data_IF_551955891454
#
_entry.id   IF_551955891454
#
_cell.length_a   1.000
_cell.length_b   1.000
_cell.length_c   1.000
_cell.angle_alpha   90.00
_cell.angle_beta   90.00
_cell.angle_gamma   90.00
#
_symmetry.space_group_name_H-M   'P 1'
#
loop_
_entity.id
_entity.type
_entity.pdbx_description
1 polymer ?
#
# COMPACT_ATOMS: atom_id res chain seq x y z
N UNK A 1 -31.75 -18.27 30.28
CA UNK A 1 -30.20 -17.15 30.60
C UNK A 1 -29.33 -17.23 31.08
N UNK A 2 -28.34 -18.15 29.95
CA UNK A 2 -26.71 -18.59 30.76
C UNK A 2 -26.11 -18.21 29.65
N UNK A 3 -26.67 -18.26 28.53
CA UNK A 3 -25.64 -17.62 27.15
C UNK A 3 -25.59 -16.57 26.92
N UNK A 4 -26.72 -15.63 27.33
CA UNK A 4 -26.55 -14.22 27.42
C UNK A 4 -25.66 -13.59 28.15
N UNK A 5 -25.11 -14.30 29.14
CA UNK A 5 -24.55 -13.71 30.36
C UNK A 5 -23.04 -13.84 29.94
N UNK A 6 -22.97 -15.29 29.34
CA UNK A 6 -21.34 -15.54 28.23
C UNK A 6 -21.57 -14.91 27.27
N UNK A 7 -22.16 -14.48 26.50
CA UNK A 7 -21.70 -13.11 25.25
C UNK A 7 -21.23 -12.00 25.57
N UNK A 8 -22.17 -11.42 26.69
CA UNK A 8 -21.85 -10.25 27.57
C UNK A 8 -20.93 -10.04 27.96
N UNK A 9 -20.09 -10.87 28.95
CA UNK A 9 -18.40 -11.06 29.82
C UNK A 9 -18.00 -11.33 28.25
N UNK A 10 -18.30 -11.91 27.04
CA UNK A 10 -16.69 -11.89 26.14
C UNK A 10 -17.00 -10.75 25.43
N UNK A 11 -17.67 -9.97 25.05
CA UNK A 11 -17.66 -8.69 24.42
C UNK A 11 -17.25 -7.19 25.60
N UNK A 12 -17.19 -7.75 27.10
CA UNK A 12 -16.72 -6.82 27.68
C UNK A 12 -15.05 -6.65 27.90
N UNK A 13 -14.72 -8.39 27.92
CA UNK A 13 -13.08 -8.60 27.94
C UNK A 13 -12.27 -8.24 26.36
N UNK A 14 -13.76 -8.28 25.14
CA UNK A 14 -12.60 -7.88 24.09
C UNK A 14 -12.66 -6.13 24.32
N UNK A 15 -13.70 -5.66 24.66
CA UNK A 15 -13.88 -4.30 24.85
C UNK A 15 -12.66 -3.55 25.84
N UNK A 16 -12.60 -3.78 26.69
CA UNK A 16 -11.47 -4.04 27.66
C UNK A 16 -10.17 -3.98 26.67
N UNK A 17 -9.95 -5.13 26.29
CA UNK A 17 -8.61 -5.82 25.69
C UNK A 17 -8.31 -4.65 24.77
N UNK A 18 -9.28 -4.11 23.57
CA UNK A 18 -9.14 -3.28 23.10
C UNK A 18 -8.61 -1.58 23.22
N UNK A 19 -9.37 -1.30 24.05
CA UNK A 19 -9.23 0.05 25.28
C UNK A 19 -7.40 0.20 25.50
N UNK A 20 -7.18 -1.34 26.26
CA UNK A 20 -6.01 -1.15 26.99
C UNK A 20 -4.76 -1.62 26.05
N UNK A 21 -4.97 -1.89 24.38
CA UNK A 21 -3.97 -1.49 23.59
C UNK A 21 -3.95 -0.19 23.17
N UNK A 22 -5.15 0.39 22.78
CA UNK A 22 -4.99 1.74 22.74
C UNK A 22 -4.01 2.52 23.64
N UNK A 23 -4.61 2.35 25.04
CA UNK A 23 -3.81 3.49 26.02
C UNK A 23 -2.63 3.42 26.02
N UNK A 24 -2.03 2.04 25.60
CA UNK A 24 -0.09 1.84 25.12
C UNK A 24 0.32 1.85 24.06
N UNK A 25 -0.09 2.71 23.09
CA UNK A 25 0.20 2.96 22.27
C UNK A 25 -0.04 4.88 21.49
N UNK A 26 -0.07 5.24 22.63
CA UNK A 26 -0.11 6.61 22.62
C UNK A 26 1.51 7.27 22.31
N UNK A 27 1.88 6.78 21.57
CA UNK A 27 2.79 7.99 20.36
C UNK A 27 2.81 7.75 18.63
N UNK A 28 1.77 9.09 18.59
CA UNK A 28 1.73 9.51 17.00
C UNK A 28 0.77 8.69 16.02
N UNK A 29 -0.36 8.98 15.80
CA UNK A 29 -1.02 8.96 14.63
C UNK A 29 -2.23 8.17 14.17
N UNK A 30 -3.46 8.01 13.79
CA UNK A 30 -4.19 7.08 13.38
C UNK A 30 -3.91 6.47 12.33
N UNK A 31 -3.74 4.65 12.45
CA UNK A 31 -3.75 3.91 11.44
C UNK A 31 -5.17 3.26 11.38
N UNK A 32 -5.84 3.17 10.26
CA UNK A 32 -6.82 2.35 9.91
C UNK A 32 -6.34 2.29 8.20
N UNK A 33 -6.00 1.15 7.09
CA UNK A 33 -7.20 0.04 7.38
C UNK A 33 -5.72 -1.39 6.52
N UNK A 34 -6.34 -2.17 6.67
CA UNK A 34 -5.62 -3.53 6.63
C UNK A 34 -4.55 -3.59 5.20
N UNK A 35 -3.36 -3.87 5.99
CA UNK A 35 -2.35 -4.10 4.82
C UNK A 35 -2.00 -5.31 5.39
N UNK A 36 -1.57 -6.40 5.42
CA UNK A 36 -1.02 -7.25 5.76
C UNK A 36 0.83 -7.27 5.64
N UNK A 37 0.85 -6.39 6.54
CA UNK A 37 2.20 -5.74 7.16
C UNK A 37 3.03 -6.98 7.75
N UNK A 38 3.40 -7.76 7.51
CA UNK A 38 4.84 -8.94 8.29
C UNK A 38 5.33 -7.53 8.92
N UNK A 39 5.90 -7.86 10.05
CA UNK A 39 6.88 -6.79 10.80
C UNK A 39 8.33 -7.08 10.22
N UNK A 40 8.52 -6.39 9.40
CA UNK A 40 10.51 -6.52 9.25
C UNK A 40 10.97 -5.09 8.90
N UNK A 41 11.64 -5.16 10.41
CA UNK A 41 12.84 -4.15 10.69
C UNK A 41 12.78 -2.96 9.94
N UNK A 42 12.63 -1.97 10.65
CA UNK A 42 12.31 -0.09 10.39
C UNK A 42 13.46 0.11 9.31
N UNK A 43 14.78 -0.62 9.41
CA UNK A 43 15.60 -0.26 8.27
C UNK A 43 15.18 -0.63 6.64
N UNK A 44 14.41 -1.15 6.41
CA UNK A 44 14.63 -1.86 5.36
C UNK A 44 13.23 -1.18 4.65
N UNK A 45 12.31 -1.13 5.18
CA UNK A 45 11.06 0.25 4.88
C UNK A 45 10.91 1.54 4.78
N UNK A 46 12.32 2.29 4.94
CA UNK A 46 13.13 3.61 4.58
C UNK A 46 13.49 3.41 3.61
N UNK A 47 14.48 2.51 3.18
CA UNK A 47 14.82 1.89 1.48
C UNK A 47 13.56 1.63 0.25
N UNK A 48 12.37 0.71 1.16
CA UNK A 48 11.61 0.71 -0.22
C UNK A 48 10.69 1.85 -0.81
N UNK A 49 10.53 3.13 0.62
CA UNK A 49 9.68 4.44 0.40
C UNK A 49 10.58 5.06 -1.05
N UNK A 50 11.96 4.85 -1.02
CA UNK A 50 12.22 5.89 -2.00
C UNK A 50 12.99 4.82 -3.34
N UNK A 51 12.33 3.81 -3.71
CA UNK A 51 13.03 2.60 -4.55
C UNK A 51 11.25 2.60 -5.56
N UNK A 52 11.73 2.86 -6.48
CA UNK A 52 10.26 2.52 -7.77
C UNK A 52 10.60 0.41 -7.22
N UNK A 53 9.04 0.61 -7.58
CA UNK A 53 8.65 -1.06 -7.30
C UNK A 53 9.15 -1.65 -8.57
N UNK A 54 9.42 -2.87 -8.32
CA UNK A 54 10.09 -3.58 -10.18
C UNK A 54 8.81 -4.32 -9.88
N UNK A 55 8.33 -4.76 -11.46
CA UNK A 55 7.11 -5.79 -11.26
C UNK A 55 7.84 -7.20 -11.77
N UNK A 56 8.97 -7.33 -11.25
CA UNK A 56 9.78 -9.13 -10.42
C UNK A 56 9.41 -9.32 -9.31
N UNK A 57 8.75 -8.43 -8.66
CA UNK A 57 8.50 -8.76 -7.45
C UNK A 57 6.91 -9.65 -6.87
N UNK A 58 6.77 -10.52 -6.31
CA UNK A 58 5.79 -11.58 -5.79
C UNK A 58 4.44 -10.80 -5.88
N UNK A 59 4.38 -9.66 -6.02
CA UNK A 59 3.32 -9.26 -5.88
C UNK A 59 2.54 -8.41 -7.63
N UNK A 60 1.29 -9.24 -8.12
CA UNK A 60 0.62 -8.51 -8.78
C UNK A 60 0.29 -7.47 -9.24
N UNK A 61 0.01 -6.98 -8.06
CA UNK A 61 -0.47 -5.19 -8.19
C UNK A 61 0.11 -4.14 -6.78
N UNK A 62 0.51 -3.42 -7.24
CA UNK A 62 1.00 -2.16 -6.21
C UNK A 62 0.44 -1.09 -6.06
N UNK A 63 0.07 -0.63 -5.17
CA UNK A 63 -0.32 1.02 -4.56
C UNK A 63 0.96 1.87 -4.05
N UNK A 64 0.85 2.60 -4.86
CA UNK A 64 2.30 4.02 -4.69
C UNK A 64 1.07 5.04 -4.09
N UNK A 65 1.27 4.90 -2.81
CA UNK A 65 0.67 6.08 -2.09
C UNK A 65 1.22 7.43 -2.73
N UNK A 66 0.64 8.78 -2.64
CA UNK A 66 1.25 9.94 -3.01
C UNK A 66 2.47 10.21 -2.08
N UNK A 67 2.72 10.46 -0.90
CA UNK A 67 4.16 10.53 -0.62
C UNK A 67 4.97 9.22 -1.08
N UNK A 68 4.76 8.09 -1.20
CA UNK A 68 5.93 7.43 -2.05
C UNK A 68 6.05 7.85 -3.68
N UNK A 69 4.83 8.45 -4.19
CA UNK A 69 5.44 8.79 -5.87
C UNK A 69 6.50 10.04 -5.55
N UNK A 70 6.01 10.98 -4.54
CA UNK A 70 6.73 12.11 -4.13
C UNK A 70 8.41 11.95 -3.74
N UNK A 71 8.46 10.85 -2.96
CA UNK A 71 9.75 10.40 -2.48
C UNK A 71 10.51 9.85 -3.72
N UNK A 72 10.00 8.75 -4.46
CA UNK A 72 10.71 8.56 -5.83
C UNK A 72 11.20 9.48 -6.62
N UNK A 73 10.16 9.70 -6.72
CA UNK A 73 10.46 11.15 -8.11
C UNK A 73 11.43 12.26 -7.89
N UNK A 74 11.10 13.01 -6.05
CA UNK A 74 12.55 13.96 -5.58
C UNK A 74 13.74 13.46 -5.95
N UNK A 75 14.13 11.90 -5.09
CA UNK A 75 15.24 10.85 -5.11
C UNK A 75 15.98 10.60 -6.58
N UNK A 76 15.01 10.63 -7.34
CA UNK A 76 15.71 10.26 -9.00
C UNK A 76 15.93 11.68 -8.93
N UNK A 77 15.45 12.61 -9.47
CA UNK A 77 15.70 14.49 -9.99
C UNK A 77 16.52 14.67 -9.01
N UNK A 78 16.83 14.61 -8.11
CA UNK A 78 18.06 15.06 -7.16
C UNK A 78 16.76 16.89 -6.18
N UNK A 79 15.69 16.15 -6.86
CA UNK A 79 14.39 17.70 -6.35
C UNK A 79 13.84 17.93 -5.25
N UNK A 80 13.63 18.63 -4.52
CA UNK A 80 12.51 19.08 -2.78
C UNK A 80 11.17 19.39 -3.92
N UNK A 81 10.36 19.07 -4.73
CA UNK A 81 9.03 19.26 -4.46
C UNK A 81 7.69 18.43 -3.96
N UNK A 82 6.84 19.55 -3.52
CA UNK A 82 6.10 19.15 -2.58
C UNK A 82 4.47 18.90 -3.10
N UNK A 83 4.43 18.95 -4.49
CA UNK A 83 2.81 19.09 -5.29
C UNK A 83 3.27 18.11 -6.13
N UNK A 84 2.16 17.30 -6.57
CA UNK A 84 2.54 16.13 -7.65
C UNK A 84 2.28 16.86 -8.83
N UNK A 85 2.36 17.02 -10.45
CA UNK A 85 2.15 17.66 -10.94
C UNK A 85 1.90 16.41 -12.20
N UNK A 86 1.22 17.15 -13.22
CA UNK A 86 0.68 16.27 -14.31
C UNK A 86 2.18 15.76 -14.91
N UNK A 87 3.26 16.66 -15.44
CA UNK A 87 4.71 16.02 -15.68
C UNK A 87 5.03 14.95 -15.04
N UNK A 88 5.20 15.33 -13.60
CA UNK A 88 5.37 13.97 -12.92
C UNK A 88 4.73 12.52 -12.68
N UNK A 89 3.36 12.89 -12.85
CA UNK A 89 2.55 11.47 -13.33
C UNK A 89 3.24 11.12 -14.41
N UNK A 90 2.94 11.51 -15.51
CA UNK A 90 3.76 11.10 -16.49
C UNK A 90 5.24 10.48 -16.79
N UNK A 91 5.77 11.18 -16.05
CA UNK A 91 7.29 10.89 -15.67
C UNK A 91 7.29 9.11 -14.99
N UNK A 92 6.07 9.27 -13.79
CA UNK A 92 6.57 7.81 -13.32
C UNK A 92 5.15 6.94 -14.09
N UNK A 93 4.00 7.44 -14.59
CA UNK A 93 3.82 6.33 -15.90
C UNK A 93 4.86 5.32 -16.36
N UNK A 94 5.76 6.36 -17.53
CA UNK A 94 6.56 5.85 -18.27
C UNK A 94 7.73 5.43 -17.19
N UNK A 95 8.22 5.05 -15.84
CA UNK A 95 9.15 4.74 -15.43
C UNK A 95 8.56 3.13 -15.04
N UNK A 96 6.82 3.24 -14.64
CA UNK A 96 6.79 2.00 -14.39
C UNK A 96 6.77 1.06 -15.25
N UNK A 97 6.31 1.29 -16.75
CA UNK A 97 6.81 0.72 -17.73
C UNK A 97 8.11 0.17 -18.10
N UNK A 98 8.79 1.06 -17.79
CA UNK A 98 10.79 1.21 -17.99
C UNK A 98 11.03 -0.40 -16.82
N UNK A 99 10.09 -0.32 -15.96
CA UNK A 99 10.14 -1.29 -14.41
C UNK A 99 9.46 -2.67 -15.04
N UNK A 100 8.98 -2.48 -15.92
CA UNK A 100 8.11 -4.02 -16.51
C UNK A 100 6.91 -4.07 -16.13
N UNK A 101 6.31 -3.05 -15.24
CA UNK A 101 4.65 -2.90 -15.50
C UNK A 101 4.15 -3.15 -16.54
N UNK A 102 2.73 -3.62 -16.44
CA UNK A 102 1.85 -3.43 -17.52
C UNK A 102 1.38 -2.53 -17.68
N UNK A 103 0.34 -2.03 -16.35
CA UNK A 103 -0.44 -0.88 -16.47
C UNK A 103 0.11 -0.23 -15.64
N UNK A 104 -0.32 1.21 -15.68
CA UNK A 104 0.35 1.88 -14.60
C UNK A 104 -1.05 3.05 -14.41
N UNK A 105 -1.67 3.80 -13.45
CA UNK A 105 -2.30 5.05 -13.26
C UNK A 105 -3.18 5.37 -12.32
N UNK A 106 -3.14 7.10 -12.05
CA UNK A 106 -3.53 7.70 -10.89
C UNK A 106 -4.98 7.82 -10.74
N UNK A 107 -4.92 7.17 -9.47
CA UNK A 107 -6.40 7.60 -8.70
C UNK A 107 -6.55 9.00 -7.56
N UNK A 108 -7.48 9.46 -7.17
CA UNK A 108 -7.52 10.73 -6.11
C UNK A 108 -8.05 9.62 -5.05
N UNK A 109 -7.25 10.23 -3.95
CA UNK A 109 -8.17 9.93 -2.92
C UNK A 109 -8.72 10.43 -2.51
N UNK A 110 -9.56 9.59 -2.24
CA UNK A 110 -11.28 10.95 -1.53
C UNK A 110 -11.05 11.77 -0.44
N UNK A 111 -11.93 12.85 -1.16
CA UNK A 111 -11.72 13.92 -0.14
C UNK A 111 -10.33 14.72 -0.38
N UNK A 112 -9.48 14.56 -1.36
CA UNK A 112 -7.92 15.22 -1.08
C UNK A 112 -7.56 15.52 -2.76
N UNK A 113 -6.52 16.69 -2.80
CA UNK A 113 -6.02 16.57 -4.06
C UNK A 113 -4.68 15.71 -4.17
N UNK A 114 -4.94 14.33 -3.24
CA UNK A 114 -3.46 13.75 -3.48
C UNK A 114 -4.18 13.02 -4.30
N UNK A 115 -3.28 11.86 -5.07
CA UNK A 115 -3.37 10.85 -5.94
C UNK A 115 -2.29 9.82 -5.92
N UNK A 116 -2.82 8.83 -5.55
CA UNK A 116 -2.06 7.44 -6.00
C UNK A 116 -1.86 6.96 -7.19
N UNK A 117 -0.61 6.10 -7.48
CA UNK A 117 -0.67 5.20 -8.56
C UNK A 117 -0.96 3.91 -8.33
N UNK A 118 -0.94 3.40 -8.91
CA UNK A 118 -1.74 1.88 -8.98
C UNK A 118 -0.61 0.87 -9.94
N UNK A 119 -0.24 -0.03 -9.72
CA UNK A 119 0.73 -0.43 -10.76
C UNK A 119 0.14 -2.11 -10.77
N UNK A 120 0.16 -2.42 -12.45
CA UNK A 120 -0.98 -3.53 -11.93
C UNK A 120 0.89 -4.36 -13.48
N UNK A 121 0.82 -5.96 -13.02
CA UNK A 121 1.36 -7.00 -13.79
C UNK A 121 0.05 -7.15 -15.11
N UNK A 122 1.01 -7.91 -15.67
CA UNK A 122 0.01 -8.60 -16.70
C UNK A 122 -0.08 -9.78 -16.52
N UNK A 123 -1.66 -10.09 -16.54
CA UNK A 123 -2.00 -11.34 -15.87
C UNK A 123 -2.09 -12.34 -16.60
N UNK A 124 -0.91 -13.21 -15.71
CA UNK A 124 -0.06 -14.58 -17.05
C UNK A 124 -1.91 -15.25 -17.44
N UNK A 125 -2.18 -14.88 -18.33
CA UNK A 125 -2.75 -15.31 -18.47
C UNK A 125 -2.79 -17.29 -18.72
N UNK A 126 -3.01 -18.09 -17.91
CA UNK A 126 -2.83 -19.23 -18.11
C UNK A 126 -3.32 -19.75 -19.25
N UNK A 127 -2.13 -20.26 -19.95
CA UNK A 127 -2.74 -20.98 -21.35
C UNK A 127 -2.97 -22.39 -20.53
N UNK A 128 -4.76 -22.66 -20.85
CA UNK A 128 -4.72 -23.85 -20.48
C UNK A 128 -4.37 -24.65 -21.77
N UNK A 129 -3.70 -25.41 -21.34
CA UNK A 129 -2.70 -26.69 -21.71
C UNK A 129 -4.13 -27.46 -21.96
N UNK A 130 -5.08 -27.29 -22.61
CA UNK A 130 -5.99 -28.52 -22.74
C UNK A 130 -5.44 -30.28 -22.89
N UNK A 131 -4.52 -30.59 -22.33
CA UNK A 131 -3.85 -32.11 -22.25
C UNK A 131 -4.97 -32.85 -22.03
N UNK A 132 -5.87 -33.26 -23.90
CA UNK A 132 -6.41 -34.59 -23.80
C UNK A 132 -5.50 -35.25 -24.86
N UNK A 133 -5.18 -36.51 -24.12
CA UNK A 133 -4.27 -37.55 -24.71
C UNK A 133 -4.34 -38.40 -23.92
#
# INVERSE_FOLDING_TARGET
MHQDYQIIARVQEITATFIQKKLLNEDGYPQNIQETVVPTSGKAQKRAQYQFPMSAEENDSIICGYDRVMNIYNKHHHDTRKKLTVTMEQWFLNEAKRCGWADAKFYKCDGSTKKACFLVKQADSESSYDSTH
#
